data_IF_747843956777
#
_entry.id   IF_747843956777
#
_cell.length_a   1.000
_cell.length_b   1.000
_cell.length_c   1.000
_cell.angle_alpha   90.00
_cell.angle_beta   90.00
_cell.angle_gamma   90.00
#
_symmetry.space_group_name_H-M   'P 1'
#
loop_
_entity.id
_entity.type
_entity.pdbx_description
1 polymer ?
#
# COMPACT_ATOMS: atom_id res chain seq x y z
N UNK A 1 23.11 -29.22 -17.26
CA UNK A 1 21.46 -29.41 -16.96
C UNK A 1 21.47 -28.29 -16.51
N UNK A 2 20.26 -27.26 -17.07
CA UNK A 2 19.69 -25.97 -16.43
C UNK A 2 18.73 -26.27 -15.31
N UNK A 3 19.22 -25.19 -14.64
CA UNK A 3 18.61 -24.86 -12.99
C UNK A 3 17.54 -23.66 -13.28
N UNK A 4 16.36 -23.82 -14.10
CA UNK A 4 15.59 -22.64 -14.46
C UNK A 4 14.54 -22.43 -12.93
N UNK A 5 15.31 -21.49 -12.27
CA UNK A 5 14.52 -21.25 -10.55
C UNK A 5 13.44 -20.36 -11.32
N UNK A 6 12.20 -20.58 -11.01
CA UNK A 6 10.85 -19.73 -11.16
C UNK A 6 11.54 -18.49 -10.46
N UNK A 7 11.15 -17.15 -11.19
CA UNK A 7 11.13 -15.65 -11.09
C UNK A 7 10.25 -15.40 -10.52
N UNK A 8 9.52 -15.64 -9.36
CA UNK A 8 8.30 -15.04 -8.86
C UNK A 8 8.35 -14.39 -7.62
N UNK A 9 9.00 -13.23 -7.98
CA UNK A 9 9.21 -11.98 -6.75
C UNK A 9 8.99 -11.01 -7.68
N UNK A 10 7.73 -10.36 -7.56
CA UNK A 10 6.89 -9.92 -8.34
C UNK A 10 5.85 -9.35 -7.81
N UNK A 11 5.07 -10.02 -6.91
CA UNK A 11 3.42 -9.65 -6.28
C UNK A 11 3.77 -8.89 -5.08
N UNK A 12 5.21 -8.15 -4.24
CA UNK A 12 5.06 -7.27 -2.71
C UNK A 12 4.81 -5.74 -3.45
N UNK A 13 4.89 -5.53 -4.36
CA UNK A 13 4.42 -4.25 -4.86
C UNK A 13 3.26 -3.77 -4.71
N UNK A 14 2.58 -4.69 -4.62
CA UNK A 14 0.75 -4.13 -4.65
C UNK A 14 0.48 -3.80 -3.33
N UNK A 15 0.53 -4.54 -2.40
CA UNK A 15 0.51 -4.02 -1.01
C UNK A 15 1.21 -2.89 -0.41
N UNK A 16 2.03 -2.51 -0.77
CA UNK A 16 3.31 -1.26 -0.90
C UNK A 16 2.64 -0.09 -0.98
N UNK A 17 1.88 -0.13 -2.26
CA UNK A 17 1.35 0.80 -2.83
C UNK A 17 0.36 1.97 -2.12
N UNK A 18 -0.60 0.17 -1.72
CA UNK A 18 -1.82 1.24 -0.97
C UNK A 18 -1.59 1.61 0.67
N UNK A 19 -0.84 0.99 0.53
CA UNK A 19 -0.06 1.35 2.03
C UNK A 19 0.56 2.97 2.40
N UNK A 20 1.19 3.34 0.78
CA UNK A 20 1.82 4.55 0.67
C UNK A 20 1.36 5.31 0.39
N UNK A 21 0.46 5.01 -0.04
CA UNK A 21 -0.76 6.12 -0.69
C UNK A 21 -1.92 6.45 0.72
N UNK A 22 -1.65 5.92 1.41
CA UNK A 22 -2.32 6.20 2.83
C UNK A 22 -4.08 5.64 2.22
N UNK A 23 -4.37 4.93 1.69
CA UNK A 23 -5.83 4.46 1.07
C UNK A 23 -7.12 3.90 1.90
N UNK A 24 -5.82 2.69 3.09
CA UNK A 24 -6.53 1.84 4.18
C UNK A 24 -6.84 2.79 5.15
N UNK A 25 -6.18 3.72 5.84
CA UNK A 25 -6.18 4.55 7.22
C UNK A 25 -5.91 3.82 8.52
N UNK A 26 -4.82 2.99 7.60
CA UNK A 26 -3.77 1.88 8.92
C UNK A 26 -2.69 2.49 8.82
N UNK A 27 -2.24 2.81 9.95
CA UNK A 27 -0.67 3.45 10.64
C UNK A 27 0.64 2.78 10.11
N UNK A 28 0.53 1.45 9.96
CA UNK A 28 1.27 0.12 9.50
C UNK A 28 1.35 -1.27 9.16
N UNK A 29 0.79 -0.57 7.42
CA UNK A 29 -0.33 -2.05 6.96
C UNK A 29 0.92 -3.02 6.40
N UNK A 30 1.78 -2.83 6.69
CA UNK A 30 2.89 -3.47 6.90
C UNK A 30 3.01 -4.66 8.00
N UNK A 31 3.16 -3.92 9.03
CA UNK A 31 3.26 -4.89 10.18
C UNK A 31 1.76 -5.42 10.44
N UNK A 32 0.93 -4.71 10.06
CA UNK A 32 -0.45 -5.17 10.41
C UNK A 32 -1.41 -6.53 9.48
N UNK A 33 -0.04 -6.39 8.44
CA UNK A 33 -0.07 -8.26 7.80
C UNK A 33 0.49 -9.01 8.29
N UNK A 34 1.70 -8.90 9.08
CA UNK A 34 2.03 -9.87 9.93
C UNK A 34 1.47 -10.45 11.36
N UNK A 35 0.48 -11.52 11.47
CA UNK A 35 -0.37 -11.66 12.38
C UNK A 35 -0.05 -12.58 13.51
N UNK A 36 0.86 -13.33 13.23
CA UNK A 36 1.75 -13.86 14.22
C UNK A 36 3.21 -13.29 14.73
N UNK A 37 3.45 -12.05 14.45
CA UNK A 37 4.42 -11.48 14.49
C UNK A 37 5.75 -12.10 14.48
N UNK A 38 6.01 -12.77 13.50
CA UNK A 38 7.34 -13.34 13.35
C UNK A 38 8.28 -12.64 12.32
N UNK A 39 7.52 -11.25 12.28
CA UNK A 39 8.55 -10.33 10.99
C UNK A 39 8.61 -11.10 9.42
N UNK A 40 8.06 -11.81 9.30
CA UNK A 40 7.53 -12.34 7.79
C UNK A 40 6.13 -12.79 7.48
N UNK A 41 5.66 -11.82 6.01
CA UNK A 41 4.36 -12.23 6.07
C UNK A 41 4.19 -13.36 5.22
N UNK A 42 3.43 -14.52 5.38
CA UNK A 42 3.47 -15.91 4.60
C UNK A 42 2.06 -15.33 3.84
N UNK A 43 1.93 -16.57 2.50
CA UNK A 43 0.83 -15.88 1.14
C UNK A 43 -0.80 -15.85 1.95
N UNK A 44 -0.38 -16.68 2.97
CA UNK A 44 -1.81 -16.95 3.55
C UNK A 44 -2.40 -15.31 4.88
N UNK A 45 -1.63 -14.84 5.42
CA UNK A 45 -1.76 -13.45 6.16
C UNK A 45 -2.24 -12.29 4.97
N UNK A 46 -1.13 -12.40 4.03
CA UNK A 46 -1.39 -11.73 2.68
C UNK A 46 -2.91 -12.17 2.38
N UNK A 47 -3.15 -12.77 2.09
CA UNK A 47 -4.52 -13.19 1.49
C UNK A 47 -5.40 -12.66 2.44
N UNK A 48 -5.75 -13.23 3.91
CA UNK A 48 -6.63 -12.39 4.61
C UNK A 48 -6.29 -11.32 4.72
N UNK A 49 -5.82 -10.71 4.67
CA UNK A 49 -5.40 -9.22 4.85
C UNK A 49 -5.73 -8.48 4.04
N UNK A 50 -5.45 -8.73 2.71
CA UNK A 50 -6.09 -8.14 1.23
C UNK A 50 -7.33 -8.91 1.46
N UNK A 51 -8.23 -9.45 1.44
CA UNK A 51 -9.45 -9.84 1.62
C UNK A 51 -10.21 -8.46 2.35
N UNK A 52 -10.00 -8.38 3.83
CA UNK A 52 -10.22 -7.73 4.67
C UNK A 52 -9.89 -6.25 4.45
N UNK A 53 -8.75 -5.95 3.43
CA UNK A 53 -8.85 -4.35 2.96
C UNK A 53 -9.76 -4.30 1.51
N UNK A 54 -9.81 -5.52 1.15
CA UNK A 54 -10.82 -5.37 -0.30
C UNK A 54 -12.29 -5.08 -0.05
N UNK A 55 -13.02 -5.44 1.25
CA UNK A 55 -13.89 -5.64 1.64
C UNK A 55 -14.42 -3.93 2.50
N UNK A 56 -13.46 -3.20 2.85
CA UNK A 56 -13.27 -2.03 3.27
C UNK A 56 -13.45 -0.80 2.26
N UNK A 57 -12.91 -1.22 0.87
CA UNK A 57 -12.56 -0.20 -0.16
C UNK A 57 -13.89 -0.86 -1.04
N UNK A 58 -14.23 -2.03 -1.00
CA UNK A 58 -15.48 -2.54 -2.15
C UNK A 58 -16.69 -1.67 -1.30
N UNK A 59 -17.12 -0.89 -1.63
CA UNK A 59 -18.38 0.26 -1.01
C UNK A 59 -19.76 -0.64 -1.48
N UNK A 60 -19.63 -1.06 -2.26
CA UNK A 60 -21.17 -1.92 -3.46
C UNK A 60 -21.29 -3.38 -3.20
N UNK A 61 -19.65 -3.93 -2.95
CA UNK A 61 -19.63 -5.14 -2.82
C UNK A 61 -19.77 -6.05 -4.29
N UNK A 62 -19.87 -5.34 -4.86
CA UNK A 62 -19.66 -5.25 -6.28
C UNK A 62 -18.08 -6.46 -6.80
N UNK A 63 -17.19 -6.62 -6.60
CA UNK A 63 -16.31 -7.51 -5.98
C UNK A 63 -14.90 -6.44 -6.60
N UNK A 64 -15.34 -5.51 -7.41
CA UNK A 64 -14.22 -4.33 -8.07
C UNK A 64 -14.06 -3.28 -6.95
N UNK A 65 -12.83 -2.86 -7.49
CA UNK A 65 -12.76 -0.87 -7.13
C UNK A 65 -12.84 -0.16 -7.74
N UNK A 66 -13.55 0.72 -8.17
CA UNK A 66 -13.38 2.00 -8.46
C UNK A 66 -13.13 3.33 -8.31
N UNK A 67 -12.86 4.12 -9.14
CA UNK A 67 -12.07 5.32 -8.36
C UNK A 67 -12.76 6.03 -7.13
N UNK A 68 -14.32 6.06 -7.68
CA UNK A 68 -15.49 6.33 -6.27
C UNK A 68 -15.41 6.25 -5.46
N UNK A 69 -15.13 4.80 -5.32
CA UNK A 69 -15.07 4.06 -3.65
C UNK A 69 -13.50 4.26 -3.07
N UNK A 70 -12.10 5.03 -3.31
CA UNK A 70 -11.05 5.06 -3.05
C UNK A 70 -10.90 6.25 -1.92
N UNK A 71 -10.61 6.73 -1.67
CA UNK A 71 -9.97 8.07 -0.15
C UNK A 71 -9.20 8.85 -1.08
N UNK A 72 -9.12 9.77 -1.51
CA UNK A 72 -8.16 10.85 -2.01
C UNK A 72 -7.22 10.37 -1.10
N UNK A 73 -5.68 10.27 -2.09
CA UNK A 73 -4.76 10.05 -1.48
C UNK A 73 -4.23 11.60 -0.85
N UNK A 74 -3.11 11.54 -0.01
CA UNK A 74 -2.50 12.90 0.31
C UNK A 74 -1.41 13.69 -1.28
N UNK A 75 -1.43 12.80 -1.83
CA UNK A 75 -0.76 13.68 -2.93
C UNK A 75 -1.88 13.89 -3.90
N UNK A 76 -2.89 13.83 -4.27
CA UNK A 76 -4.59 13.93 -4.73
C UNK A 76 -4.88 15.05 -4.05
N UNK A 77 -4.45 15.83 -2.74
CA UNK A 77 -5.12 16.40 -2.41
C UNK A 77 -3.64 17.65 -2.14
N UNK A 78 -2.44 17.42 -2.75
CA UNK A 78 -2.10 18.36 -2.87
C UNK A 78 -1.33 18.25 -1.67
N UNK A 79 -1.50 17.34 -0.55
CA UNK A 79 -0.70 17.23 0.73
C UNK A 79 0.42 16.67 0.90
N UNK A 80 1.25 16.12 -0.44
CA UNK A 80 2.41 14.79 -0.81
C UNK A 80 3.31 15.69 0.57
N UNK A 81 4.37 14.62 0.38
CA UNK A 81 5.26 14.92 1.23
C UNK A 81 6.50 16.47 0.74
N UNK A 82 6.07 17.31 1.29
CA UNK A 82 6.67 18.54 0.99
C UNK A 82 8.22 18.83 0.39
N UNK A 83 8.39 18.33 -1.09
CA UNK A 83 9.63 18.05 -1.30
C UNK A 83 10.77 19.64 -1.18
N UNK A 84 11.35 19.57 -0.04
CA UNK A 84 12.75 20.30 -0.21
C UNK A 84 12.82 21.66 -0.43
N UNK A 85 11.92 22.36 -0.67
CA UNK A 85 12.08 23.99 -1.70
C UNK A 85 12.76 24.70 0.07
N UNK A 86 13.79 24.36 0.19
CA UNK A 86 14.84 25.44 1.02
C UNK A 86 14.00 26.99 0.82
N UNK A 87 13.69 27.92 1.65
CA UNK A 87 13.37 29.05 1.55
C UNK A 87 14.67 29.81 0.57
N UNK A 88 14.37 30.52 0.07
CA UNK A 88 15.23 31.52 -0.91
C UNK A 88 15.87 32.10 0.09
N UNK A 89 17.39 31.89 -0.08
CA UNK A 89 18.31 32.70 0.82
C UNK A 89 18.37 34.16 0.42
N UNK A 90 18.32 34.86 0.86
CA UNK A 90 17.91 36.28 0.98
C UNK A 90 19.32 36.31 0.54
N UNK A 91 20.29 37.36 -0.24
CA UNK A 91 21.28 37.54 -0.13
C UNK A 91 21.69 39.29 -0.10
N UNK A 92 21.73 39.43 1.32
CA UNK A 92 22.54 40.67 1.36
C UNK A 92 23.84 41.07 0.33
#
# INVERSE_FOLDING_TARGET
>A
MGNDRPRAQRSAASSSRIAQAGLLGVPQPVKSADTDFNQYITRQEQERVAQRWFGLLDKDHDGRLTLAELPQTATQRGMGPAGGRAPPRQRG
#
